data_IF_959500336723
#
_entry.id   IF_959500336723
#
_cell.length_a   1.000
_cell.length_b   1.000
_cell.length_c   1.000
_cell.angle_alpha   90.00
_cell.angle_beta   90.00
_cell.angle_gamma   90.00
#
_symmetry.space_group_name_H-M   'P 1'
#
loop_
_entity.id
_entity.type
_entity.pdbx_description
1 polymer ?
#
# COMPACT_ATOMS: atom_id res chain seq x y z
N UNK A 1 -0.55 -30.02 21.82
CA UNK A 1 -1.93 -30.30 21.40
C UNK A 1 -2.23 -28.62 20.41
N UNK A 2 -2.27 -28.54 19.25
CA UNK A 2 -2.35 -27.28 18.83
C UNK A 2 -4.27 -27.31 18.19
N UNK A 3 -4.63 -25.97 18.39
CA UNK A 3 -5.93 -25.47 17.75
C UNK A 3 -6.00 -25.40 16.17
N UNK A 4 -7.38 -26.40 15.56
CA UNK A 4 -7.28 -26.08 14.77
C UNK A 4 -7.99 -25.27 13.56
N UNK A 5 -7.84 -24.04 14.06
CA UNK A 5 -7.76 -22.61 13.63
C UNK A 5 -6.90 -22.16 12.22
N UNK A 6 -7.46 -21.52 11.91
CA UNK A 6 -6.86 -20.92 10.33
C UNK A 6 -5.71 -20.65 11.25
N UNK A 7 -4.62 -20.47 10.65
CA UNK A 7 -3.26 -20.11 10.37
C UNK A 7 -2.77 -18.62 9.84
N UNK A 8 -3.17 -17.35 9.87
CA UNK A 8 -2.94 -16.75 8.85
C UNK A 8 -2.04 -15.24 9.54
N UNK A 9 -1.18 -14.65 9.26
CA UNK A 9 -0.29 -13.97 9.43
C UNK A 9 -1.22 -12.30 9.37
N UNK A 10 -0.51 -11.47 10.73
CA UNK A 10 -1.68 -10.02 10.56
C UNK A 10 -0.12 -9.12 9.92
N UNK A 11 -0.42 -8.88 8.49
CA UNK A 11 0.44 -8.11 7.86
C UNK A 11 -0.53 -7.07 7.32
N UNK A 12 0.42 -5.74 6.96
CA UNK A 12 -0.26 -4.62 6.55
C UNK A 12 -0.92 -4.39 5.24
N UNK A 13 -0.28 -5.70 4.50
CA UNK A 13 -0.53 -5.99 2.86
C UNK A 13 -2.19 -6.60 2.82
N UNK A 14 -2.34 -7.24 3.93
CA UNK A 14 -4.04 -8.06 4.24
C UNK A 14 -5.26 -6.81 4.54
N UNK A 15 -4.77 -5.74 5.28
CA UNK A 15 -5.57 -4.53 5.15
C UNK A 15 -5.88 -3.49 3.55
N UNK A 16 -4.35 -3.76 2.89
CA UNK A 16 -4.65 -3.20 1.67
C UNK A 16 -5.50 -4.30 0.60
N UNK A 17 -5.48 -5.52 0.58
CA UNK A 17 -6.21 -6.78 -0.27
C UNK A 17 -7.22 -6.38 0.36
N UNK A 18 -7.80 -6.45 2.02
CA UNK A 18 -9.39 -6.26 1.99
C UNK A 18 -9.92 -5.14 1.67
N UNK A 19 -9.08 -3.74 1.71
CA UNK A 19 -9.66 -2.54 1.22
C UNK A 19 -9.99 -3.00 -0.29
N UNK A 20 -8.97 -2.84 -0.98
CA UNK A 20 -9.11 -3.23 -2.27
C UNK A 20 -10.33 -4.02 -3.47
N UNK A 21 -10.63 -5.29 -2.47
CA UNK A 21 -11.84 -6.15 -2.72
C UNK A 21 -13.52 -5.66 -2.35
N UNK A 22 -13.33 -5.02 -1.41
CA UNK A 22 -14.38 -4.58 -1.04
C UNK A 22 -14.85 -3.00 -1.12
N UNK A 23 -13.91 -2.08 -1.47
CA UNK A 23 -14.14 -0.88 -1.51
C UNK A 23 -12.93 -0.58 -2.72
N UNK A 24 -12.93 -1.03 -3.73
CA UNK A 24 -12.08 -0.60 -4.93
C UNK A 24 -12.19 0.61 -5.31
N UNK A 25 -13.50 1.16 -5.74
CA UNK A 25 -13.58 2.19 -5.97
C UNK A 25 -13.72 3.64 -4.93
N UNK A 26 -13.78 3.53 -3.74
CA UNK A 26 -13.79 4.32 -2.61
C UNK A 26 -12.32 5.53 -2.56
N UNK A 27 -12.93 6.55 -3.25
CA UNK A 27 -11.88 7.99 -3.21
C UNK A 27 -11.01 8.28 -1.97
N UNK A 28 -9.63 8.21 -2.46
CA UNK A 28 -8.51 9.30 -1.40
C UNK A 28 -8.43 10.77 -2.77
N UNK A 29 -8.71 11.17 -2.01
CA UNK A 29 -8.57 12.86 -2.32
C UNK A 29 -7.09 13.51 -1.83
N UNK A 30 -6.06 13.56 -2.40
CA UNK A 30 -4.77 14.47 -1.86
C UNK A 30 -4.75 15.75 -2.53
N UNK A 31 -4.19 16.44 -1.44
CA UNK A 31 -3.90 18.19 -2.04
C UNK A 31 -2.10 17.80 -2.03
N UNK A 32 -1.69 18.27 -3.23
CA UNK A 32 -0.05 18.35 -3.59
C UNK A 32 0.18 19.50 -4.04
N UNK A 33 1.31 20.07 -3.39
CA UNK A 33 1.55 21.64 -4.01
C UNK A 33 1.68 22.05 -5.62
N UNK A 34 1.86 20.74 -6.43
CA UNK A 34 1.65 20.86 -7.65
C UNK A 34 0.26 20.50 -8.35
N UNK A 35 -0.07 19.49 -7.77
CA UNK A 35 -1.60 19.27 -7.65
C UNK A 35 -2.37 19.26 -6.80
N UNK A 36 -3.49 20.50 -6.31
CA UNK A 36 -4.04 20.57 -5.32
C UNK A 36 -5.29 19.46 -5.25
N UNK A 37 -5.96 18.79 -6.60
CA UNK A 37 -6.91 18.30 -6.68
C UNK A 37 -6.66 16.73 -7.39
N UNK A 38 -5.41 16.26 -6.83
CA UNK A 38 -4.89 14.81 -7.00
C UNK A 38 -6.35 13.36 -6.30
N UNK A 39 -7.28 13.17 -7.38
CA UNK A 39 -8.66 12.29 -6.98
C UNK A 39 -7.90 10.91 -7.45
N UNK A 40 -8.16 9.73 -6.87
CA UNK A 40 -7.64 8.39 -7.23
C UNK A 40 -8.60 7.94 -6.13
N UNK A 41 -8.73 6.47 -6.68
CA UNK A 41 -9.16 5.12 -6.10
C UNK A 41 -8.64 4.50 -5.14
N UNK A 42 -9.42 3.49 -4.10
CA UNK A 42 -8.33 2.35 -3.10
C UNK A 42 -7.33 1.17 -4.69
N UNK A 43 -7.99 1.31 -5.48
CA UNK A 43 -7.95 0.24 -6.84
C UNK A 43 -6.32 0.89 -7.44
N UNK A 44 -6.65 2.05 -7.71
CA UNK A 44 -5.67 3.14 -8.42
C UNK A 44 -4.51 3.10 -7.47
N UNK A 45 -4.44 3.28 -6.11
CA UNK A 45 -3.77 3.80 -4.76
C UNK A 45 -2.71 2.33 -5.01
N UNK A 46 -3.36 0.84 -4.36
CA UNK A 46 -3.09 -0.76 -4.56
C UNK A 46 -2.42 -0.75 -5.49
N UNK A 47 -2.68 -0.50 -6.76
CA UNK A 47 -1.83 -1.04 -7.84
C UNK A 47 -0.48 -0.09 -7.86
N UNK A 48 -0.04 0.84 -7.98
CA UNK A 48 0.94 2.14 -7.45
C UNK A 48 1.77 1.50 -7.09
N UNK A 49 1.51 1.35 -5.17
CA UNK A 49 2.17 0.47 -4.18
C UNK A 49 2.56 -0.73 -4.43
N UNK A 50 2.11 -1.70 -5.12
CA UNK A 50 2.54 -2.58 -5.94
C UNK A 50 3.94 -2.53 -6.80
N UNK A 51 3.84 -1.75 -8.01
CA UNK A 51 4.65 -1.20 -8.72
C UNK A 51 5.71 -0.81 -8.12
N UNK A 52 5.65 0.49 -6.75
CA UNK A 52 6.42 0.64 -6.05
C UNK A 52 7.37 -0.31 -5.46
N UNK A 53 6.92 -1.53 -5.06
CA UNK A 53 7.15 -2.52 -4.07
C UNK A 53 8.09 -3.46 -5.05
N UNK A 54 7.89 -3.38 -6.32
CA UNK A 54 8.65 -4.13 -7.16
C UNK A 54 10.31 -3.64 -7.69
N UNK A 55 9.81 -1.77 -7.58
CA UNK A 55 11.15 -1.01 -8.36
C UNK A 55 12.13 -1.43 -6.95
N UNK A 56 10.94 -0.95 -6.04
CA UNK A 56 12.45 -1.42 -4.64
C UNK A 56 13.10 -2.86 -4.27
N UNK A 57 12.42 -3.71 -4.77
CA UNK A 57 12.83 -5.07 -4.87
C UNK A 57 14.07 -4.99 -6.02
N UNK A 58 13.35 -4.49 -7.14
CA UNK A 58 14.77 -4.49 -8.59
C UNK A 58 16.20 -3.59 -7.98
N UNK A 59 16.12 -2.44 -7.10
CA UNK A 59 16.95 -2.03 -6.35
C UNK A 59 17.56 -2.45 -4.95
N UNK A 60 17.52 -3.66 -5.13
CA UNK A 60 17.79 -4.39 -4.48
C UNK A 60 17.78 -4.57 -2.76
N UNK A 61 16.61 -3.06 -2.29
CA UNK A 61 16.38 -3.45 -1.33
C UNK A 61 15.75 -4.29 -0.40
N UNK A 62 16.29 -4.92 0.60
CA UNK A 62 16.26 -6.34 1.67
C UNK A 62 15.16 -6.52 2.59
N UNK A 63 14.60 -7.57 3.43
CA UNK A 63 13.78 -7.43 4.47
C UNK A 63 14.67 -6.87 5.55
N UNK A 64 14.09 -5.85 6.04
CA UNK A 64 14.41 -4.97 7.52
C UNK A 64 15.72 -3.58 6.67
N UNK A 65 15.67 -3.42 5.31
CA UNK A 65 15.90 -2.17 5.52
C UNK A 65 15.60 -1.28 5.46
N UNK A 66 15.44 0.07 5.67
CA UNK A 66 15.20 1.49 5.90
C UNK A 66 14.54 2.16 4.49
N UNK A 67 13.29 2.49 4.27
CA UNK A 67 12.91 3.36 3.65
C UNK A 67 12.63 4.73 3.56
N UNK A 68 13.35 5.39 3.51
CA UNK A 68 12.99 7.19 4.02
C UNK A 68 12.40 7.93 3.18
N UNK A 69 11.20 8.51 3.79
CA UNK A 69 9.95 9.76 2.96
C UNK A 69 10.64 11.06 3.36
N UNK A 70 10.29 11.89 2.68
CA UNK A 70 10.12 13.65 3.17
C UNK A 70 9.04 14.09 2.84
N UNK A 71 7.98 14.67 3.78
CA UNK A 71 7.54 15.68 3.44
C UNK A 71 7.91 16.77 2.74
N UNK A 72 7.02 17.31 2.00
CA UNK A 72 6.86 18.84 1.62
C UNK A 72 5.98 19.36 2.65
N UNK A 73 5.91 20.49 2.93
CA UNK A 73 5.40 21.51 3.97
C UNK A 73 4.55 22.55 2.68
#
# INVERSE_FOLDING_TARGET
MLGSMMDTPLLISSLMDHAEKNFPEQEIVSVAADNPNHRYTFHDAFKRTRQLANALESLDIKLGDRVGNIGLE
#
